data_IF_059778547722
#
_entry.id   IF_059778547722
#
_cell.length_a   1.000
_cell.length_b   1.000
_cell.length_c   1.000
_cell.angle_alpha   90.00
_cell.angle_beta   90.00
_cell.angle_gamma   90.00
#
_symmetry.space_group_name_H-M   'P 1'
#
loop_
_entity.id
_entity.type
_entity.pdbx_description
1 polymer ?
#
# COMPACT_ATOMS: atom_id res chain seq x y z
N UNK A 1 -20.47 1.31 24.81
CA UNK A 1 -19.88 0.59 23.53
C UNK A 1 -19.86 1.31 22.47
N UNK A 2 -18.65 2.47 22.44
CA UNK A 2 -18.58 3.19 21.48
C UNK A 2 -17.66 3.24 20.14
N UNK A 3 -18.31 2.33 18.95
CA UNK A 3 -17.62 1.87 17.96
C UNK A 3 -17.44 2.14 16.40
N UNK A 4 -19.22 2.70 16.24
CA UNK A 4 -20.26 2.33 14.85
C UNK A 4 -19.99 3.42 14.08
N UNK A 5 -18.78 4.40 13.95
CA UNK A 5 -18.92 5.23 13.30
C UNK A 5 -17.47 5.22 12.12
N UNK A 6 -16.63 4.42 12.57
CA UNK A 6 -15.35 4.59 12.15
C UNK A 6 -14.97 3.44 10.64
N UNK A 7 -15.63 2.47 10.82
CA UNK A 7 -15.86 1.29 10.12
C UNK A 7 -15.71 1.76 8.12
N UNK A 8 -17.39 2.75 7.81
CA UNK A 8 -17.48 3.15 7.19
C UNK A 8 -16.67 4.11 6.04
N UNK A 9 -15.81 4.79 6.57
CA UNK A 9 -14.51 5.87 6.50
C UNK A 9 -13.23 5.26 6.06
N UNK A 10 -13.15 4.15 6.99
CA UNK A 10 -11.92 2.85 6.43
C UNK A 10 -12.42 2.18 5.17
N UNK A 11 -13.73 1.63 5.02
CA UNK A 11 -14.17 1.22 3.94
C UNK A 11 -13.85 1.88 2.74
N UNK A 12 -14.29 3.47 2.49
CA UNK A 12 -14.39 4.38 1.46
C UNK A 12 -12.50 4.90 1.46
N UNK A 13 -12.03 4.82 2.76
CA UNK A 13 -10.49 4.92 2.13
C UNK A 13 -9.63 3.62 1.15
N UNK A 14 -10.11 2.46 1.66
CA UNK A 14 -9.63 1.38 1.02
C UNK A 14 -10.86 1.09 -0.20
N UNK A 15 -11.29 2.29 -0.81
CA UNK A 15 -11.83 1.96 -1.72
C UNK A 15 -13.12 0.57 -1.85
N UNK A 16 -13.67 0.16 -0.60
CA UNK A 16 -14.13 -1.00 -0.48
C UNK A 16 -15.59 -0.66 -1.15
N UNK A 17 -16.26 0.67 -0.09
CA UNK A 17 -17.86 1.05 -0.92
C UNK A 17 -18.29 1.16 -1.80
N UNK A 18 -17.11 1.40 -3.12
CA UNK A 18 -17.39 1.16 -4.19
C UNK A 18 -18.23 -0.14 -5.19
N UNK A 19 -17.43 -1.34 -4.91
CA UNK A 19 -18.37 -2.63 -4.80
C UNK A 19 -18.91 -3.02 -3.57
N UNK A 20 -18.92 -2.63 -2.79
CA UNK A 20 -19.68 -2.96 -1.88
C UNK A 20 -21.35 -3.61 -2.42
N UNK A 21 -22.17 -2.27 -2.60
CA UNK A 21 -23.62 -2.36 -3.41
C UNK A 21 -23.55 -3.31 -4.36
N UNK A 22 -22.82 -3.80 -5.14
CA UNK A 22 -22.90 -4.79 -5.64
C UNK A 22 -22.56 -5.86 -5.64
N UNK A 23 -22.36 -6.41 -4.78
CA UNK A 23 -22.34 -7.72 -3.70
C UNK A 23 -24.13 -8.46 -3.50
N UNK A 24 -24.46 -9.11 -3.77
CA UNK A 24 -25.44 -10.13 -3.55
C UNK A 24 -26.39 -9.46 -1.95
N UNK A 25 -25.27 -9.47 -0.90
CA UNK A 25 -25.68 -9.33 0.54
C UNK A 25 -24.87 -8.04 1.01
N UNK A 26 -24.23 -7.36 0.02
CA UNK A 26 -22.96 -6.51 0.78
C UNK A 26 -22.25 -6.77 1.81
N UNK A 27 -22.15 -6.34 2.75
CA UNK A 27 -20.74 -6.39 3.83
C UNK A 27 -20.85 -8.30 4.67
N UNK A 28 -22.45 -8.50 4.33
CA UNK A 28 -22.78 -9.88 4.71
C UNK A 28 -22.29 -11.13 3.84
N UNK A 29 -22.12 -10.39 2.41
CA UNK A 29 -21.77 -11.31 1.27
C UNK A 29 -21.03 -12.35 1.56
N UNK A 30 -20.72 -13.59 1.71
CA UNK A 30 -19.55 -14.58 1.63
C UNK A 30 -18.85 -14.65 0.55
N UNK A 31 -17.86 -14.64 0.53
CA UNK A 31 -16.66 -14.39 -0.63
C UNK A 31 -16.30 -15.49 -1.04
N UNK A 32 -16.13 -16.79 -0.02
CA UNK A 32 -16.28 -18.47 -0.39
C UNK A 32 -14.51 -18.12 0.24
N UNK A 33 -13.71 -19.53 -0.09
CA UNK A 33 -12.05 -19.65 0.34
C UNK A 33 -11.35 -18.87 -0.31
N UNK A 34 -10.58 -18.58 0.35
CA UNK A 34 -9.66 -17.47 -0.26
C UNK A 34 -10.63 -16.18 -1.16
N UNK A 35 -11.36 -15.69 -0.67
CA UNK A 35 -12.06 -15.01 -1.37
C UNK A 35 -12.76 -15.22 -2.89
N UNK A 36 -12.67 -16.50 -2.90
CA UNK A 36 -12.74 -16.55 -4.80
C UNK A 36 -13.87 -16.31 -5.15
N UNK A 37 -15.10 -15.35 -4.84
CA UNK A 37 -15.71 -14.44 -5.05
C UNK A 37 -15.52 -13.03 -5.65
N UNK A 38 -14.30 -12.57 -5.23
CA UNK A 38 -14.04 -11.36 -5.32
C UNK A 38 -12.33 -11.54 -6.42
N UNK A 39 -12.64 -10.09 -7.25
CA UNK A 39 -11.64 -9.94 -8.23
C UNK A 39 -10.54 -10.01 -7.41
N UNK A 40 -9.17 -10.35 -8.26
CA UNK A 40 -7.93 -9.82 -7.40
C UNK A 40 -7.50 -8.87 -6.55
N UNK A 41 -8.15 -7.50 -7.49
CA UNK A 41 -8.01 -6.16 -7.47
C UNK A 41 -9.01 -5.89 -5.93
N UNK A 42 -10.24 -6.50 -5.90
CA UNK A 42 -11.11 -6.76 -4.91
C UNK A 42 -10.83 -6.89 -3.81
N UNK A 43 -10.04 -7.68 -3.72
CA UNK A 43 -9.57 -8.58 -2.56
C UNK A 43 -8.36 -8.10 -1.90
N UNK A 44 -7.80 -7.40 -3.15
CA UNK A 44 -6.50 -6.77 -2.28
C UNK A 44 -6.93 -5.45 -1.58
N UNK A 45 -8.02 -5.02 -1.70
CA UNK A 45 -9.06 -3.32 -1.05
C UNK A 45 -9.61 -4.03 -0.27
N UNK A 46 -9.70 -5.11 -0.03
CA UNK A 46 -10.54 -5.67 1.39
C UNK A 46 -9.43 -6.10 2.35
N UNK A 47 -8.06 -6.78 1.83
CA UNK A 47 -6.91 -6.89 2.64
C UNK A 47 -6.36 -5.17 3.12
N UNK A 48 -6.33 -4.37 2.46
CA UNK A 48 -5.96 -2.88 2.53
C UNK A 48 -6.78 -2.12 3.58
N UNK A 49 -8.09 -2.40 3.52
CA UNK A 49 -9.19 -2.08 4.59
C UNK A 49 -9.46 -2.50 5.85
N UNK A 50 -8.81 -4.06 5.61
CA UNK A 50 -8.14 -4.78 6.79
C UNK A 50 -6.85 -3.96 7.52
N UNK A 51 -5.71 -3.59 6.81
CA UNK A 51 -4.65 -2.98 7.70
C UNK A 51 -4.92 -1.80 7.85
N UNK A 52 -5.77 -1.04 7.41
CA UNK A 52 -6.41 0.01 7.77
C UNK A 52 -7.19 0.22 9.52
N UNK A 53 -8.08 -0.79 9.13
CA UNK A 53 -8.64 -1.16 10.44
C UNK A 53 -8.41 -1.48 11.81
N UNK A 54 -7.11 -1.69 11.65
CA UNK A 54 -6.61 -2.08 13.04
C UNK A 54 -5.34 -1.73 13.11
N UNK A 55 -5.58 -0.76 14.20
CA UNK A 55 -3.81 0.33 14.90
C UNK A 55 -2.87 -1.14 15.34
N UNK A 56 -2.11 -1.05 14.61
CA UNK A 56 -0.76 -2.39 14.56
C UNK A 56 0.18 -1.41 15.09
N UNK A 57 1.33 -1.70 15.77
CA UNK A 57 2.76 -1.68 16.24
C UNK A 57 3.64 -1.55 15.14
N UNK A 58 3.75 -2.47 14.32
CA UNK A 58 4.03 -2.36 13.08
C UNK A 58 3.33 -3.09 11.82
N UNK A 59 3.29 -2.09 10.62
CA UNK A 59 2.63 -2.57 9.44
C UNK A 59 3.81 -2.62 8.03
N UNK A 60 3.24 -3.99 7.58
CA UNK A 60 4.16 -4.66 6.71
C UNK A 60 3.08 -4.40 5.37
N UNK A 61 3.90 -4.02 3.82
CA UNK A 61 3.01 -3.61 3.06
C UNK A 61 4.31 -4.05 2.14
N UNK A 62 3.68 -5.16 1.43
CA UNK A 62 4.34 -5.69 0.44
C UNK A 62 3.59 -5.75 -1.18
N UNK A 63 4.13 -4.98 -2.05
CA UNK A 63 3.59 -4.45 -3.11
C UNK A 63 1.80 -4.24 -2.56
N UNK A 64 1.67 -3.29 -2.00
CA UNK A 64 0.14 -3.34 -1.67
C UNK A 64 -0.56 -2.35 -2.96
N UNK A 65 -0.01 -2.03 -4.25
CA UNK A 65 -0.76 -1.90 -5.48
C UNK A 65 -0.85 -2.49 -6.53
N UNK A 66 0.07 -3.55 -6.57
CA UNK A 66 0.50 -4.38 -7.88
C UNK A 66 -1.09 -4.57 -8.69
N UNK A 67 -1.84 -5.08 -7.61
CA UNK A 67 -3.38 -6.06 -8.83
C UNK A 67 -4.59 -4.80 -8.92
N UNK A 68 -4.01 -3.41 -8.44
CA UNK A 68 -4.84 -1.98 -8.66
C UNK A 68 -4.78 -1.86 -10.29
N UNK A 69 -6.11 -0.83 -10.25
CA UNK A 69 -5.99 0.03 -11.37
C UNK A 69 -5.09 1.54 -11.18
N UNK A 70 -5.36 2.16 -11.99
CA UNK A 70 -4.64 3.25 -11.51
C UNK A 70 -5.07 4.42 -10.57
N UNK A 71 -6.40 4.42 -11.12
CA UNK A 71 -7.41 5.26 -10.05
C UNK A 71 -7.39 5.12 -8.90
N UNK A 72 -7.59 3.52 -7.94
CA UNK A 72 -7.50 2.42 -7.21
C UNK A 72 -6.69 2.33 -6.35
N UNK A 73 -5.30 2.38 -7.45
CA UNK A 73 -3.99 2.76 -6.70
C UNK A 73 -3.83 3.91 -5.76
N UNK A 74 -4.00 4.73 -6.56
CA UNK A 74 -3.79 6.27 -5.43
C UNK A 74 -4.15 6.76 -4.96
N UNK A 75 -5.38 6.32 -4.14
CA UNK A 75 -5.84 6.14 -3.04
C UNK A 75 -6.00 5.20 -2.07
N UNK A 76 -5.67 4.17 -2.39
CA UNK A 76 -5.19 2.93 -1.79
C UNK A 76 -3.52 3.48 -1.06
N UNK A 77 -3.18 3.92 -2.02
CA UNK A 77 -1.57 4.90 -1.35
C UNK A 77 -1.48 5.79 -0.50
N UNK A 78 -2.82 6.59 -0.89
CA UNK A 78 -2.71 7.60 0.25
C UNK A 78 -3.24 7.21 1.53
N UNK A 79 -4.09 6.19 1.46
CA UNK A 79 -4.86 5.95 2.52
C UNK A 79 -3.47 5.35 3.48
N UNK A 80 -3.26 4.21 2.46
CA UNK A 80 -1.75 3.19 3.42
C UNK A 80 -0.56 4.38 3.63
N UNK A 81 -0.20 5.92 3.28
CA UNK A 81 0.75 6.55 3.48
C UNK A 81 0.11 7.46 4.88
N UNK A 82 -1.08 7.80 4.98
CA UNK A 82 -1.94 8.39 5.60
C UNK A 82 -1.51 7.44 7.43
N UNK A 83 -1.59 6.19 6.84
CA UNK A 83 -1.71 5.04 7.87
C UNK A 83 -0.59 4.85 8.62
N UNK A 84 0.73 5.07 7.77
CA UNK A 84 2.00 4.62 7.99
C UNK A 84 2.88 5.84 9.17
N UNK A 85 2.04 6.98 9.06
CA UNK A 85 2.17 7.95 9.68
C UNK A 85 2.03 7.87 11.47
N UNK A 86 1.28 6.74 11.64
CA UNK A 86 0.99 6.57 13.03
C UNK A 86 1.57 5.27 13.39
N UNK A 87 2.39 4.19 13.32
CA UNK A 87 2.70 3.20 13.24
C UNK A 87 4.43 2.75 12.56
N UNK A 88 5.37 2.40 13.35
CA UNK A 88 6.37 1.80 12.49
C UNK A 88 5.82 1.02 11.09
N UNK A 89 6.12 1.29 10.13
CA UNK A 89 5.59 1.02 8.93
C UNK A 89 7.42 0.74 7.90
N UNK A 90 6.84 -0.83 7.12
CA UNK A 90 8.13 -1.29 6.20
C UNK A 90 7.41 -1.44 4.98
N UNK A 91 7.94 -0.97 3.94
CA UNK A 91 7.13 -1.23 2.68
C UNK A 91 7.95 -1.80 1.68
N UNK A 92 7.56 -2.97 1.18
CA UNK A 92 8.56 -3.41 0.11
C UNK A 92 7.83 -2.98 -1.16
N UNK A 93 8.43 -2.35 -2.13
CA UNK A 93 7.68 -1.65 -3.50
C UNK A 93 8.42 -1.52 -4.36
N UNK A 94 8.35 -2.11 -6.08
CA UNK A 94 8.63 -1.65 -7.44
C UNK A 94 8.55 0.13 -7.38
N UNK A 95 7.60 0.54 -6.76
CA UNK A 95 7.27 2.00 -7.12
C UNK A 95 7.63 2.86 -6.18
N UNK A 96 8.44 3.95 -7.22
CA UNK A 96 9.75 4.87 -6.98
C UNK A 96 9.06 6.28 -6.43
N UNK A 97 8.04 6.49 -6.42
CA UNK A 97 6.87 7.34 -6.13
C UNK A 97 7.07 7.34 -4.90
N UNK A 98 7.12 8.91 -4.04
CA UNK A 98 6.83 9.53 -3.17
C UNK A 98 7.59 8.46 -2.09
N UNK A 99 8.67 7.95 -2.41
CA UNK A 99 9.99 7.71 -1.44
C UNK A 99 10.27 8.69 -0.64
N UNK A 100 10.52 9.81 -1.04
CA UNK A 100 10.72 11.04 -0.73
C UNK A 100 10.32 11.26 0.80
N UNK A 101 9.20 10.88 0.61
CA UNK A 101 8.55 10.66 2.43
C UNK A 101 8.69 9.52 3.44
N UNK A 102 9.39 8.97 3.18
CA UNK A 102 9.65 7.69 4.25
C UNK A 102 11.20 7.77 4.71
N UNK A 103 10.95 7.68 5.58
CA UNK A 103 12.59 7.85 6.98
C UNK A 103 13.63 7.36 6.49
N UNK A 104 13.45 6.44 6.27
CA UNK A 104 15.28 5.66 5.46
C UNK A 104 14.24 4.68 4.29
N UNK A 105 15.50 4.53 3.17
CA UNK A 105 15.57 3.72 2.27
C UNK A 105 16.48 2.65 2.32
N UNK A 106 16.13 1.20 2.19
CA UNK A 106 16.76 0.15 2.20
C UNK A 106 16.84 -0.19 0.55
N UNK A 107 18.15 -0.33 -0.21
CA UNK A 107 18.14 -0.89 -1.49
C UNK A 107 18.96 -2.48 -1.22
N UNK A 108 18.05 -3.37 -1.71
CA UNK A 108 18.37 -4.92 -1.70
C UNK A 108 18.75 -5.22 -3.42
N UNK A 109 20.04 -5.85 -3.33
CA UNK A 109 20.53 -6.73 -4.27
C UNK A 109 21.14 -8.07 -4.11
N UNK A 110 20.86 -9.53 -4.59
CA UNK A 110 21.13 -10.46 -4.34
C UNK A 110 21.07 -10.80 -2.38
N UNK A 111 19.79 -10.57 -1.81
CA UNK A 111 19.80 -10.73 -1.05
C UNK A 111 20.51 -9.97 0.23
N UNK A 112 20.84 -9.32 -0.18
CA UNK A 112 21.88 -7.84 0.39
C UNK A 112 21.11 -6.63 0.64
N UNK A 113 21.38 -6.56 1.87
CA UNK A 113 20.95 -4.63 2.16
C UNK A 113 22.54 -4.17 1.33
N UNK A 114 22.64 -3.17 -0.01
CA UNK A 114 24.07 -2.93 -0.29
C UNK A 114 23.80 -1.23 -0.27
N UNK A 115 22.24 -0.44 0.29
CA UNK A 115 22.75 0.46 0.09
C UNK A 115 21.53 1.04 1.21
N UNK A 116 21.79 1.93 2.33
CA UNK A 116 20.91 2.56 3.17
C UNK A 116 21.17 4.16 3.40
N UNK A 117 20.09 4.85 3.20
CA UNK A 117 20.23 6.48 3.89
C UNK A 117 18.75 6.81 3.26
N UNK A 118 18.44 8.43 3.50
CA UNK A 118 17.51 9.14 3.49
C UNK A 118 17.57 9.32 1.98
N UNK A 119 16.11 9.54 1.06
CA UNK A 119 16.02 9.73 0.28
C UNK A 119 16.89 10.64 -0.70
N UNK A 120 17.30 11.72 0.25
CA UNK A 120 18.14 12.96 -0.28
C UNK A 120 19.42 12.52 -0.25
N UNK A 121 19.47 11.78 0.37
CA UNK A 121 21.19 11.72 0.56
C UNK A 121 21.37 10.69 -0.55
N UNK A 122 20.62 9.74 -0.92
CA UNK A 122 21.16 8.55 -1.63
C UNK A 122 20.65 8.50 -3.40
N UNK A 123 19.52 9.66 -3.72
CA UNK A 123 19.68 10.69 -4.82
C UNK A 123 20.49 11.04 -5.72
N UNK A 124 21.50 11.40 -4.67
CA UNK A 124 22.43 12.28 -5.54
C UNK A 124 24.08 11.84 -5.64
N UNK A 125 24.03 10.27 -4.61
CA UNK A 125 25.18 9.90 -4.32
C UNK A 125 25.31 9.20 -5.51
N UNK A 126 24.89 8.96 -6.52
CA UNK A 126 25.18 8.52 -7.70
C UNK A 126 25.56 6.54 -7.48
N UNK A 127 25.26 6.54 -6.52
CA UNK A 127 24.94 4.36 -5.89
C UNK A 127 23.56 4.01 -6.74
N UNK A 128 23.20 2.80 -6.46
CA UNK A 128 22.37 1.77 -6.96
C UNK A 128 20.82 2.47 -6.93
N UNK A 129 20.42 3.17 -5.45
CA UNK A 129 19.63 4.01 -5.39
C UNK A 129 19.51 4.92 -6.70
N UNK A 130 20.48 5.94 -6.70
CA UNK A 130 20.32 6.77 -7.95
C UNK A 130 20.35 6.03 -9.30
N UNK A 131 21.07 4.78 -9.73
CA UNK A 131 20.28 4.03 -10.54
C UNK A 131 19.09 3.79 -10.77
N UNK A 132 18.62 3.75 -10.06
CA UNK A 132 16.94 2.91 -9.85
C UNK A 132 16.30 4.30 -10.19
N UNK A 133 16.30 4.97 -10.13
CA UNK A 133 15.21 6.54 -10.06
C UNK A 133 15.83 6.98 -11.33
N UNK A 134 17.27 7.06 -11.81
CA UNK A 134 17.69 7.48 -13.51
C UNK A 134 16.50 6.55 -14.49
N UNK A 135 16.72 5.00 -14.07
CA UNK A 135 16.67 3.98 -15.67
C UNK A 135 15.08 4.42 -15.30
N UNK A 136 13.79 5.04 -14.25
CA UNK A 136 12.75 5.00 -14.26
C UNK A 136 12.09 6.35 -15.18
N UNK A 137 13.20 7.43 -15.11
CA UNK A 137 12.47 8.37 -15.88
C UNK A 137 13.15 8.31 -17.77
N UNK A 138 13.54 7.12 -18.40
CA UNK A 138 13.57 6.61 -19.44
C UNK A 138 12.09 5.65 -19.87
N UNK A 139 11.40 5.18 -19.06
CA UNK A 139 10.21 4.41 -19.55
C UNK A 139 9.53 5.33 -19.35
N UNK A 140 9.02 6.46 -19.08
CA UNK A 140 8.14 7.49 -19.50
C UNK A 140 8.33 8.08 -20.61
#
# INVERSE_FOLDING_TARGET
>A
MPANKNYKQRWDNAWVSEFLPLLPQGVDTPVGDQAARLSVGQAQRVAVARALLNPCSLLLLDEPAASLDAHSEQRVMEALNAASLRQTTLMVTHQLEDLADWDVIWVMQDGRIIEQGRYAELSVAGGPFATLLAHRQEEI
#
